data_IF_500873162621
#
_entry.id   IF_500873162621
#
_cell.length_a   1.000
_cell.length_b   1.000
_cell.length_c   1.000
_cell.angle_alpha   90.00
_cell.angle_beta   90.00
_cell.angle_gamma   90.00
#
_symmetry.space_group_name_H-M   'P 1'
#
loop_
_entity.id
_entity.type
_entity.pdbx_description
1 polymer ?
#
# COMPACT_ATOMS: atom_id res chain seq x y z
N UNK A 1 45.04 -11.09 16.25
CA UNK A 1 43.39 -11.76 15.80
C UNK A 1 42.24 -11.23 16.18
N UNK A 2 42.85 -10.19 17.57
CA UNK A 2 41.41 -9.39 18.21
C UNK A 2 40.80 -8.70 16.76
N UNK A 3 41.28 -7.82 16.59
CA UNK A 3 40.88 -6.80 15.31
C UNK A 3 39.84 -7.55 14.28
N UNK A 4 40.07 -8.67 13.90
CA UNK A 4 39.57 -8.98 12.71
C UNK A 4 38.16 -9.72 13.18
N UNK A 5 37.85 -10.00 14.26
CA UNK A 5 36.78 -10.43 15.09
C UNK A 5 35.71 -9.50 15.44
N UNK A 6 36.37 -8.07 16.22
CA UNK A 6 36.29 -6.68 16.41
C UNK A 6 35.25 -6.25 15.23
N UNK A 7 35.55 -6.00 13.35
CA UNK A 7 35.36 -5.39 12.54
C UNK A 7 34.44 -6.55 11.95
N UNK A 8 34.39 -7.71 12.02
CA UNK A 8 33.45 -8.95 11.70
C UNK A 8 32.24 -8.48 12.78
N UNK A 9 32.22 -8.66 14.42
CA UNK A 9 31.03 -8.22 14.47
C UNK A 9 30.05 -6.95 14.62
N UNK A 10 31.17 -5.71 14.46
CA UNK A 10 30.38 -4.24 14.07
C UNK A 10 29.61 -4.63 12.17
N UNK A 11 30.48 -5.12 11.55
CA UNK A 11 29.48 -5.14 9.73
C UNK A 11 28.66 -6.44 10.39
N UNK A 12 28.72 -7.32 11.05
CA UNK A 12 26.93 -8.11 11.28
C UNK A 12 26.41 -7.07 11.97
N UNK A 13 25.99 -6.28 13.10
CA UNK A 13 25.57 -5.69 13.88
C UNK A 13 24.64 -4.53 13.18
N UNK A 14 25.61 -3.84 12.09
CA UNK A 14 25.17 -2.75 10.93
C UNK A 14 23.99 -3.58 10.11
N UNK A 15 24.97 -4.78 9.50
CA UNK A 15 23.52 -4.98 8.47
C UNK A 15 22.79 -5.87 8.98
N UNK A 16 22.73 -6.56 10.60
CA UNK A 16 21.17 -7.42 11.02
C UNK A 16 20.23 -6.16 11.40
N UNK A 17 20.71 -4.90 11.97
CA UNK A 17 20.03 -3.71 12.45
C UNK A 17 19.67 -2.87 11.14
N UNK A 18 20.33 -2.61 9.79
CA UNK A 18 19.72 -2.20 8.85
C UNK A 18 18.24 -3.30 8.23
N UNK A 19 18.37 -4.13 8.35
CA UNK A 19 17.78 -5.18 7.69
C UNK A 19 16.33 -5.21 8.70
N UNK A 20 16.79 -5.32 10.11
CA UNK A 20 15.68 -4.94 11.13
C UNK A 20 14.87 -3.95 11.15
N UNK A 21 15.72 -2.73 10.70
CA UNK A 21 15.35 -1.52 10.22
C UNK A 21 14.31 -1.44 9.36
N UNK A 22 14.58 -2.22 8.18
CA UNK A 22 13.79 -2.32 6.78
C UNK A 22 12.45 -2.89 7.07
N UNK A 23 12.41 -3.88 8.18
CA UNK A 23 11.33 -5.00 8.41
C UNK A 23 10.28 -3.97 9.19
N UNK A 24 11.24 -3.41 10.13
CA UNK A 24 9.99 -2.29 10.98
C UNK A 24 9.73 -0.94 10.04
N UNK A 25 10.20 -0.67 9.37
CA UNK A 25 9.33 0.24 8.27
C UNK A 25 8.53 -0.26 7.61
N UNK A 26 8.91 -1.24 6.58
CA UNK A 26 7.47 -2.21 6.23
C UNK A 26 6.37 -2.41 6.92
N UNK A 27 6.62 -3.06 7.88
CA UNK A 27 5.32 -3.47 8.81
C UNK A 27 4.90 -2.00 9.48
N UNK A 28 5.35 -1.00 9.52
CA UNK A 28 4.88 0.28 9.59
C UNK A 28 3.85 1.09 8.55
N UNK A 29 4.51 0.88 7.47
CA UNK A 29 3.55 1.39 6.61
C UNK A 29 2.32 0.31 5.93
N UNK A 30 2.49 -0.93 6.21
CA UNK A 30 1.79 -1.88 6.27
C UNK A 30 0.49 -1.64 7.19
N UNK A 31 0.50 -1.09 8.64
CA UNK A 31 -0.41 -1.08 9.17
C UNK A 31 -0.87 0.44 9.13
N UNK A 32 -0.27 1.15 9.01
CA UNK A 32 -0.95 2.53 8.98
C UNK A 32 -1.60 2.58 7.54
N UNK A 33 -1.64 1.91 6.28
CA UNK A 33 -2.54 1.43 5.30
C UNK A 33 -3.26 0.78 5.67
N UNK A 34 -3.14 -0.12 6.23
CA UNK A 34 -4.92 -0.82 6.50
C UNK A 34 -5.66 0.27 7.79
N UNK A 35 -4.77 0.60 8.43
CA UNK A 35 -5.69 1.48 9.48
C UNK A 35 -6.77 2.89 8.19
N UNK A 36 -5.68 3.75 7.58
CA UNK A 36 -6.13 4.59 6.54
C UNK A 36 -7.33 3.74 5.84
N UNK A 37 -6.68 2.33 5.12
CA UNK A 37 -8.16 1.83 4.53
C UNK A 37 -9.34 1.25 5.12
N UNK A 38 -9.47 1.47 6.41
CA UNK A 38 -10.69 0.65 7.31
C UNK A 38 -11.13 1.57 7.54
N UNK A 39 -10.55 3.08 8.24
CA UNK A 39 -11.22 3.93 8.80
C UNK A 39 -11.53 5.35 7.93
N UNK A 40 -10.46 5.64 7.35
CA UNK A 40 -10.42 6.82 6.86
C UNK A 40 -10.98 7.21 4.97
N UNK A 41 -10.42 5.58 4.53
CA UNK A 41 -10.83 5.83 3.04
C UNK A 41 -11.72 4.29 2.91
N UNK A 42 -12.94 4.17 3.08
CA UNK A 42 -13.51 2.84 3.54
C UNK A 42 -13.91 2.49 2.17
N UNK A 43 -13.90 2.95 0.77
CA UNK A 43 -14.02 2.91 -0.23
C UNK A 43 -12.76 1.73 -0.96
N UNK A 44 -11.46 1.99 -0.30
CA UNK A 44 -10.38 1.52 -0.91
C UNK A 44 -10.57 -0.13 -0.73
N UNK A 45 -11.28 -0.61 0.44
CA UNK A 45 -11.30 -2.18 0.55
C UNK A 45 -12.52 -3.15 -0.41
N UNK A 46 -13.34 -1.78 -0.78
CA UNK A 46 -14.01 -3.01 -1.85
C UNK A 46 -14.10 -2.95 -3.16
N UNK A 47 -14.52 -4.03 -3.47
CA UNK A 47 -14.11 -4.95 -4.68
C UNK A 47 -15.07 -4.97 -5.65
N UNK A 48 -15.17 -4.00 -6.44
CA UNK A 48 -17.06 -4.04 -7.70
C UNK A 48 -16.10 -5.11 -8.59
N UNK A 49 -17.58 -6.13 -8.56
CA UNK A 49 -17.50 -7.11 -9.72
C UNK A 49 -18.12 -6.58 -10.62
N UNK A 50 -17.42 -6.90 -12.07
CA UNK A 50 -18.24 -6.76 -13.05
C UNK A 50 -19.15 -6.90 -13.25
N UNK A 51 -20.26 -6.37 -13.94
CA UNK A 51 -21.52 -6.73 -14.38
C UNK A 51 -21.48 -7.63 -15.85
N UNK A 52 -21.98 -9.07 -15.38
CA UNK A 52 -22.31 -10.03 -16.31
C UNK A 52 -23.83 -9.92 -16.65
N UNK A 53 -23.64 -10.38 -18.03
CA UNK A 53 -24.76 -10.41 -19.17
C UNK A 53 -25.80 -11.28 -18.52
N UNK A 54 -27.41 -10.73 -18.65
CA UNK A 54 -28.02 -11.55 -18.13
C UNK A 54 -28.53 -12.23 -19.42
N UNK A 55 -29.32 -13.22 -19.17
CA UNK A 55 -29.95 -14.39 -20.07
C UNK A 55 -31.47 -13.61 -20.17
N UNK A 56 -32.11 -13.49 -21.00
CA UNK A 56 -33.98 -12.89 -21.39
C UNK A 56 -34.48 -14.37 -21.88
N UNK A 57 -35.14 -15.18 -20.95
CA UNK A 57 -35.64 -15.93 -21.43
C UNK A 57 -36.90 -16.19 -22.21
N UNK A 58 -37.42 -14.59 -22.90
CA UNK A 58 -38.26 -14.76 -23.58
C UNK A 58 -38.24 -14.33 -25.19
N UNK A 59 -37.03 -14.42 -25.79
CA UNK A 59 -36.83 -14.79 -27.02
C UNK A 59 -35.71 -15.53 -27.16
N UNK A 60 -35.49 -16.62 -27.08
CA UNK A 60 -34.56 -17.50 -27.05
C UNK A 60 -33.77 -17.46 -26.26
N UNK A 61 -32.69 -17.90 -26.10
CA UNK A 61 -31.47 -17.61 -25.03
C UNK A 61 -30.38 -16.57 -26.00
N UNK A 62 -31.00 -15.49 -25.75
CA UNK A 62 -30.36 -14.09 -25.83
C UNK A 62 -29.61 -13.31 -24.64
N UNK A 63 -28.53 -13.41 -25.06
CA UNK A 63 -27.02 -12.46 -23.71
C UNK A 63 -27.99 -11.49 -24.26
N UNK A 64 -28.18 -10.74 -23.00
CA UNK A 64 -28.23 -9.17 -22.83
C UNK A 64 -26.89 -9.02 -22.54
N UNK A 65 -26.02 -7.99 -23.38
CA UNK A 65 -24.90 -7.41 -22.60
C UNK A 65 -25.58 -6.07 -21.45
N UNK A 66 -24.31 -6.19 -20.17
CA UNK A 66 -24.74 -4.95 -19.01
C UNK A 66 -25.24 -3.76 -19.41
N UNK A 67 -26.48 -3.30 -19.16
CA UNK A 67 -26.64 -2.03 -19.08
C UNK A 67 -25.81 -0.92 -19.16
N UNK A 68 -25.33 0.02 -20.24
CA UNK A 68 -24.20 0.93 -19.95
C UNK A 68 -24.15 1.70 -18.87
N UNK A 69 -25.22 2.50 -18.19
CA UNK A 69 -25.58 2.83 -16.91
C UNK A 69 -24.60 2.23 -15.83
N UNK A 70 -24.96 0.79 -15.81
CA UNK A 70 -24.41 -0.21 -14.76
C UNK A 70 -22.68 -0.18 -14.77
N UNK A 71 -22.99 -0.26 -16.05
CA UNK A 71 -21.30 -0.23 -16.70
C UNK A 71 -20.33 0.84 -16.21
N UNK A 72 -20.71 2.41 -16.83
CA UNK A 72 -20.18 3.44 -15.92
C UNK A 72 -19.86 3.68 -14.92
N UNK A 73 -21.49 3.22 -13.91
CA UNK A 73 -21.25 3.20 -12.45
C UNK A 73 -20.47 2.34 -12.00
N UNK A 74 -19.99 1.11 -12.43
CA UNK A 74 -18.97 0.38 -12.41
C UNK A 74 -17.73 0.68 -12.34
N UNK A 75 -17.44 1.42 -13.55
CA UNK A 75 -15.86 2.06 -13.67
C UNK A 75 -15.93 3.33 -12.72
N UNK A 76 -17.06 4.14 -12.36
CA UNK A 76 -16.40 5.06 -11.73
C UNK A 76 -16.25 4.58 -10.20
N UNK A 77 -16.81 3.63 -9.96
CA UNK A 77 -16.68 3.18 -8.32
C UNK A 77 -15.32 2.43 -8.11
N UNK A 78 -15.23 1.76 -9.61
CA UNK A 78 -13.70 0.78 -9.49
C UNK A 78 -12.49 2.00 -9.43
N UNK A 79 -12.57 2.75 -10.42
CA UNK A 79 -11.73 3.94 -10.59
C UNK A 79 -11.52 4.69 -9.13
N UNK A 80 -12.71 5.14 -8.11
CA UNK A 80 -12.33 5.80 -6.62
C UNK A 80 -11.71 4.85 -5.84
N UNK A 81 -12.14 3.73 -5.76
CA UNK A 81 -11.54 2.72 -4.89
C UNK A 81 -10.00 2.39 -5.11
N UNK A 82 -9.51 2.56 -6.20
CA UNK A 82 -7.96 2.57 -6.69
C UNK A 82 -7.62 3.81 -6.40
N UNK A 83 -7.97 4.84 -6.85
CA UNK A 83 -7.80 5.99 -6.49
C UNK A 83 -7.48 6.09 -4.47
N UNK A 84 -8.14 5.67 -3.92
CA UNK A 84 -7.85 5.21 -2.57
C UNK A 84 -7.52 4.51 -1.74
N UNK A 85 -7.05 3.41 -2.19
CA UNK A 85 -6.28 2.71 -2.05
C UNK A 85 -4.74 3.23 -2.51
N UNK A 86 -4.53 3.86 -3.68
CA UNK A 86 -3.71 4.30 -3.53
C UNK A 86 -2.53 5.74 -2.93
N UNK A 87 -4.15 6.45 -2.15
CA UNK A 87 -3.71 7.27 -1.97
C UNK A 87 -3.34 6.90 -0.14
N UNK A 88 -3.75 6.08 0.45
CA UNK A 88 -3.91 5.22 1.43
C UNK A 88 -2.05 4.94 1.56
N UNK A 89 -1.93 3.99 0.63
CA UNK A 89 -0.46 3.57 0.78
C UNK A 89 0.35 4.42 0.63
N UNK A 90 0.30 5.48 -0.36
CA UNK A 90 1.26 7.04 -0.23
C UNK A 90 1.51 7.00 1.08
N UNK A 91 -0.07 7.83 1.70
CA UNK A 91 0.08 8.24 2.80
C UNK A 91 0.70 7.65 3.81
N UNK A 92 0.67 6.20 3.44
CA UNK A 92 1.30 5.35 4.88
C UNK A 92 2.83 5.62 4.54
N UNK A 93 3.45 5.79 3.51
CA UNK A 93 4.97 5.71 3.29
C UNK A 93 4.89 6.91 3.62
N UNK A 94 4.79 8.09 3.69
CA UNK A 94 5.10 9.47 3.87
C UNK A 94 5.30 9.78 5.50
N UNK A 95 3.86 8.85 5.93
CA UNK A 95 3.48 8.89 7.91
C UNK A 95 5.23 8.65 8.45
N UNK A 96 5.43 7.48 7.78
CA UNK A 96 6.64 6.16 8.27
C UNK A 96 7.91 7.05 8.10
N UNK A 97 8.06 7.41 6.37
CA UNK A 97 9.14 7.67 5.69
C UNK A 97 9.41 9.16 6.37
N UNK A 98 8.95 10.56 6.55
CA UNK A 98 9.23 11.45 6.93
C UNK A 98 9.79 11.49 8.21
N UNK A 99 9.42 10.89 9.32
CA UNK A 99 10.46 10.93 10.42
C UNK A 99 11.70 10.27 10.37
N UNK A 100 11.78 9.22 9.65
CA UNK A 100 12.61 8.30 9.31
C UNK A 100 14.05 9.35 8.67
N UNK A 101 13.61 10.45 7.68
CA UNK A 101 13.98 11.22 6.53
C UNK A 101 14.82 12.21 7.51
N UNK A 102 13.49 13.09 8.44
CA UNK A 102 13.70 13.69 8.84
C UNK A 102 14.99 13.40 10.26
N UNK A 103 15.22 12.24 11.03
CA UNK A 103 16.20 11.99 11.60
C UNK A 103 17.30 12.21 11.22
N UNK A 104 17.69 11.37 9.69
CA UNK A 104 18.73 11.18 9.37
C UNK A 104 19.53 12.33 8.71
N UNK A 105 18.37 13.07 8.53
CA UNK A 105 18.91 14.38 7.42
C UNK A 105 19.46 15.45 9.14
N UNK A 106 18.56 15.21 10.50
CA UNK A 106 19.39 16.19 11.60
C UNK A 106 20.67 15.06 11.90
N UNK A 107 20.95 14.22 11.97
CA UNK A 107 22.19 13.48 12.34
C UNK A 107 23.39 14.24 11.71
N UNK A 108 22.87 14.02 10.21
CA UNK A 108 24.41 14.27 9.33
C UNK A 108 24.80 15.96 9.55
N UNK A 109 23.60 16.79 9.66
CA UNK A 109 23.76 18.51 10.36
C UNK A 109 24.67 18.65 11.75
N UNK A 110 24.94 17.19 11.85
CA UNK A 110 25.65 17.25 13.72
C UNK A 110 26.78 17.34 13.58
N UNK A 111 27.44 16.54 12.38
CA UNK A 111 28.78 16.05 12.14
C UNK A 111 29.63 16.79 11.28
N UNK A 112 28.50 17.89 10.14
CA UNK A 112 29.20 18.60 9.83
C UNK A 112 29.77 20.51 10.59
#
# INVERSE_FOLDING_TARGET
MSNVIEWVKRIYIYIFSAVGLILVIIGGVQIINLGLKTWVFTKADVYYNYPAPRVVPEKGQTVQEPDPKELEEYQRNDLASRRQRQAASAIAMIIVGTPLFLYHWRLTRKQS
#
